data_IF_557995035144
#
_entry.id   IF_557995035144
#
_cell.length_a   1.000
_cell.length_b   1.000
_cell.length_c   1.000
_cell.angle_alpha   90.00
_cell.angle_beta   90.00
_cell.angle_gamma   90.00
#
_symmetry.space_group_name_H-M   'P 1'
#
loop_
_entity.id
_entity.type
_entity.pdbx_description
1 polymer ?
#
# COMPACT_ATOMS: atom_id res chain seq x y z
N UNK A 1 6.34 -44.63 -3.02
CA UNK A 1 5.66 -43.40 -3.76
C UNK A 1 6.10 -42.52 -3.07
N UNK A 2 6.90 -41.75 -3.23
CA UNK A 2 7.05 -40.36 -1.87
C UNK A 2 6.41 -38.68 -2.73
N UNK A 3 5.50 -38.87 -1.35
CA UNK A 3 4.70 -37.63 -1.72
C UNK A 3 5.50 -36.37 -1.67
N UNK A 4 5.99 -35.81 -2.78
CA UNK A 4 6.89 -34.29 -3.08
C UNK A 4 5.67 -33.56 -3.01
N UNK A 5 5.65 -32.81 -1.77
CA UNK A 5 4.50 -32.03 -1.19
C UNK A 5 5.76 -30.51 -2.15
N UNK A 6 4.75 -30.22 -3.33
CA UNK A 6 5.33 -29.02 -3.94
C UNK A 6 5.12 -28.07 -2.92
N UNK A 7 6.46 -27.38 -2.41
CA UNK A 7 5.80 -26.12 -1.63
C UNK A 7 5.50 -24.80 -2.43
N UNK A 8 4.12 -24.60 -1.62
CA UNK A 8 3.19 -23.51 -2.13
C UNK A 8 3.74 -22.14 -2.25
N UNK A 9 3.26 -22.02 -3.53
CA UNK A 9 4.19 -20.53 -4.70
C UNK A 9 3.86 -19.33 -3.57
N UNK A 10 4.47 -18.93 -2.98
CA UNK A 10 4.27 -17.55 -2.49
C UNK A 10 4.48 -16.44 -2.77
N UNK A 11 3.41 -15.65 -3.33
CA UNK A 11 3.37 -14.49 -4.50
C UNK A 11 3.69 -13.30 -3.79
N UNK A 12 4.81 -12.10 -4.34
CA UNK A 12 5.01 -11.43 -3.94
C UNK A 12 3.83 -9.92 -3.66
N UNK A 13 3.15 -10.31 -2.81
CA UNK A 13 2.05 -9.41 -2.33
C UNK A 13 1.92 -8.49 -0.74
N UNK A 14 1.29 -7.46 -0.52
CA UNK A 14 1.57 -6.93 0.72
C UNK A 14 0.09 -7.99 1.31
N UNK A 15 0.67 -7.51 2.48
CA UNK A 15 -0.80 -8.10 3.48
C UNK A 15 -1.43 -6.97 3.89
N UNK A 16 -2.88 -7.05 4.24
CA UNK A 16 -3.81 -5.75 4.55
C UNK A 16 -4.46 -6.05 5.10
N UNK A 17 -4.70 -5.08 6.18
CA UNK A 17 -5.23 -5.09 7.48
C UNK A 17 -6.68 -3.77 7.29
N UNK A 18 -7.92 -4.10 7.32
CA UNK A 18 -9.29 -3.57 7.43
C UNK A 18 -9.96 -3.17 8.54
N UNK A 19 -10.06 -2.03 9.21
CA UNK A 19 -9.92 -1.52 10.27
C UNK A 19 -11.30 -0.58 10.45
N UNK A 20 -12.37 -0.82 11.45
CA UNK A 20 -13.62 0.12 11.55
C UNK A 20 -13.61 1.06 12.62
N UNK A 21 -11.96 1.68 12.43
CA UNK A 21 -11.32 2.77 13.49
C UNK A 21 -10.05 2.99 12.60
N UNK A 22 -9.97 4.21 12.56
CA UNK A 22 -8.86 5.12 11.99
C UNK A 22 -7.72 5.59 12.49
N UNK A 23 -7.90 4.93 13.79
CA UNK A 23 -6.26 4.98 14.46
C UNK A 23 -5.83 3.77 14.94
N UNK A 24 -6.35 2.36 14.46
CA UNK A 24 -5.73 1.59 14.16
C UNK A 24 -5.37 0.61 15.66
N UNK A 25 -6.39 1.18 16.41
CA UNK A 25 -6.25 0.79 17.98
C UNK A 25 -6.93 -0.54 17.97
N UNK A 26 -8.34 -1.06 17.31
CA UNK A 26 -8.93 -2.21 17.22
C UNK A 26 -8.28 -3.11 16.67
N UNK A 27 -8.35 -4.50 17.02
CA UNK A 27 -8.42 -5.32 15.76
C UNK A 27 -8.74 -5.47 14.50
N UNK A 28 -8.29 -6.03 13.57
CA UNK A 28 -8.66 -5.57 11.94
C UNK A 28 -10.11 -6.03 12.15
N UNK A 29 -10.67 -5.85 11.05
CA UNK A 29 -12.05 -6.67 10.56
C UNK A 29 -11.64 -7.37 9.41
N UNK A 30 -11.04 -7.52 8.72
CA UNK A 30 -10.75 -8.00 7.67
C UNK A 30 -9.48 -8.13 7.87
N UNK A 31 -8.69 -8.91 7.15
CA UNK A 31 -7.12 -9.60 6.62
C UNK A 31 -7.33 -9.75 4.94
N UNK A 32 -6.52 -9.25 3.86
CA UNK A 32 -6.39 -10.00 2.96
C UNK A 32 -4.69 -9.64 2.14
N UNK A 33 -4.47 -10.43 1.08
CA UNK A 33 -3.45 -9.89 0.45
C UNK A 33 -3.75 -8.78 -1.18
N UNK A 34 -2.94 -8.08 -1.52
CA UNK A 34 -2.58 -7.58 -2.70
C UNK A 34 -1.41 -7.32 -3.20
N UNK A 35 -1.49 -7.86 -4.86
CA UNK A 35 0.03 -7.01 -5.29
C UNK A 35 -0.10 -5.83 -5.19
N UNK A 36 -0.47 -4.91 -5.13
CA UNK A 36 -0.54 -3.16 -5.20
C UNK A 36 -1.39 -2.60 -4.61
N UNK A 37 -1.42 -1.31 -4.37
CA UNK A 37 -2.13 -0.72 -3.67
C UNK A 37 -2.62 0.68 -4.76
N UNK A 38 -3.78 0.49 -5.67
CA UNK A 38 -4.32 0.87 -6.70
C UNK A 38 -5.88 0.84 -6.86
N UNK A 39 -6.67 1.50 -6.16
CA UNK A 39 -7.81 1.89 -6.13
C UNK A 39 -8.94 2.76 -6.21
N UNK A 40 -10.44 3.23 -6.74
CA UNK A 40 -11.01 4.06 -6.97
C UNK A 40 -12.34 3.02 -6.63
N UNK A 41 -13.04 3.48 -5.56
CA UNK A 41 -14.50 2.86 -5.15
C UNK A 41 -15.31 3.85 -5.32
N UNK A 42 -15.21 5.27 -6.15
CA UNK A 42 -16.51 6.04 -6.66
C UNK A 42 -16.78 5.62 -7.68
N UNK A 43 -16.75 4.67 -8.27
CA UNK A 43 -17.55 3.90 -9.84
C UNK A 43 -18.15 2.52 -9.29
N UNK A 44 -17.56 2.00 -7.91
CA UNK A 44 -18.08 0.50 -7.43
C UNK A 44 -19.63 0.84 -7.13
N UNK A 45 -20.69 -0.28 -7.72
CA UNK A 45 -21.41 -0.03 -7.36
C UNK A 45 -21.77 -0.70 -5.90
N UNK A 46 -22.46 0.41 -5.14
CA UNK A 46 -23.62 -0.13 -3.56
C UNK A 46 -23.04 -0.07 -2.51
N UNK A 47 -21.79 0.28 -2.22
CA UNK A 47 -21.48 0.79 -0.28
C UNK A 47 -20.28 1.15 -0.35
N UNK A 48 -19.32 2.38 -0.59
CA UNK A 48 -18.34 3.25 -0.54
C UNK A 48 -17.22 2.46 0.24
N UNK A 49 -17.48 1.12 0.87
CA UNK A 49 -16.73 0.13 1.30
C UNK A 49 -15.75 -0.25 0.66
N UNK A 50 -14.42 -0.78 1.55
CA UNK A 50 -14.06 -1.86 0.28
C UNK A 50 -14.11 -3.14 0.85
N UNK A 51 -15.38 -3.66 1.27
CA UNK A 51 -15.98 -4.96 1.83
C UNK A 51 -16.84 -4.82 2.67
N UNK A 52 -17.87 -4.83 2.39
CA UNK A 52 -19.44 -4.46 2.83
C UNK A 52 -20.05 -6.00 3.47
N UNK A 53 -19.50 -6.91 2.84
CA UNK A 53 -19.90 -8.46 3.46
C UNK A 53 -19.32 -8.92 4.46
N UNK A 54 -17.38 -8.47 4.63
CA UNK A 54 -16.83 -8.83 5.41
C UNK A 54 -17.15 -7.58 6.63
N UNK A 55 -18.06 -6.80 6.20
CA UNK A 55 -18.59 -6.03 7.83
C UNK A 55 -17.21 -4.78 7.80
N UNK A 56 -17.02 -4.27 6.88
CA UNK A 56 -15.94 -2.95 6.61
C UNK A 56 -16.82 -1.69 6.54
N UNK A 57 -16.79 -0.69 7.53
CA UNK A 57 -17.62 0.19 7.47
C UNK A 57 -17.36 1.19 5.94
N UNK A 58 -17.93 1.90 5.33
CA UNK A 58 -17.97 2.56 4.35
C UNK A 58 -17.50 4.10 4.65
N UNK A 59 -17.53 4.48 5.78
CA UNK A 59 -16.77 6.03 6.49
C UNK A 59 -15.86 5.46 7.51
N UNK A 60 -15.55 6.37 7.64
CA UNK A 60 -14.59 6.22 9.01
C UNK A 60 -13.63 5.36 9.61
N UNK A 61 -13.05 4.32 8.11
CA UNK A 61 -12.06 3.51 8.36
C UNK A 61 -10.63 3.33 7.90
N UNK A 62 -9.94 2.78 8.72
CA UNK A 62 -8.67 2.89 8.35
C UNK A 62 -8.27 1.46 7.16
N UNK A 63 -7.43 1.36 6.67
CA UNK A 63 -6.58 0.37 5.67
C UNK A 63 -4.85 0.44 6.12
N UNK A 64 -4.20 -0.92 6.00
CA UNK A 64 -2.96 -0.78 6.31
C UNK A 64 -2.80 -1.92 5.51
N UNK A 65 -1.84 -1.71 4.80
CA UNK A 65 -0.87 -2.28 4.11
C UNK A 65 0.45 -2.96 5.01
N UNK A 66 0.88 -4.08 4.62
CA UNK A 66 2.40 -4.66 5.33
C UNK A 66 3.31 -5.22 4.21
N UNK A 67 4.47 -5.16 4.52
CA UNK A 67 5.39 -5.86 3.25
C UNK A 67 6.63 -5.61 3.20
N UNK A 68 7.30 -6.12 2.23
CA UNK A 68 8.68 -5.94 2.08
C UNK A 68 8.88 -5.87 0.31
N UNK A 69 9.36 -4.32 0.23
CA UNK A 69 9.94 -4.37 -1.57
C UNK A 69 11.33 -4.19 -1.10
N UNK A 70 11.49 -4.91 -2.81
CA UNK A 70 13.16 -4.69 -3.04
C UNK A 70 13.81 -3.83 -4.55
N UNK A 71 14.43 -3.11 -4.05
CA UNK A 71 14.80 -2.22 -5.10
C UNK A 71 15.54 -3.06 -5.79
N UNK A 72 15.41 -3.13 -7.65
CA UNK A 72 16.72 -3.30 -8.38
C UNK A 72 17.99 -2.85 -8.66
N UNK A 73 18.11 -1.64 -7.91
CA UNK A 73 19.06 -0.33 -8.78
C UNK A 73 19.20 0.43 -7.22
N UNK A 74 20.08 0.24 -6.98
CA UNK A 74 20.85 1.89 -5.68
C UNK A 74 20.27 3.06 -6.17
N UNK A 75 19.90 3.91 -4.79
CA UNK A 75 19.45 5.33 -5.19
C UNK A 75 18.28 5.92 -4.61
N UNK A 76 18.41 7.02 -4.92
CA UNK A 76 17.12 7.69 -4.59
C UNK A 76 15.79 7.07 -5.26
N UNK A 77 15.09 6.81 -4.29
CA UNK A 77 13.62 6.76 -5.16
C UNK A 77 12.32 7.35 -4.41
N UNK A 78 11.73 8.51 -5.20
CA UNK A 78 10.49 8.54 -5.30
C UNK A 78 9.30 7.81 -5.18
N UNK A 79 8.54 8.03 -4.09
CA UNK A 79 7.49 7.67 -3.62
C UNK A 79 6.26 8.70 -4.06
N UNK A 80 5.07 8.35 -4.42
CA UNK A 80 3.90 9.47 -4.07
C UNK A 80 2.32 8.76 -4.34
N UNK A 81 1.70 9.06 -3.05
CA UNK A 81 0.76 8.84 -2.50
C UNK A 81 -0.56 9.76 -3.52
N UNK A 82 -0.99 9.55 -4.18
CA UNK A 82 -2.20 10.20 -4.41
C UNK A 82 -3.53 9.11 -3.16
N UNK A 83 -4.28 10.36 -2.79
CA UNK A 83 -5.62 10.00 -1.71
C UNK A 83 -6.50 10.76 -1.88
N UNK A 84 -7.72 10.33 -1.44
CA UNK A 84 -8.91 11.05 -1.13
C UNK A 84 -8.57 11.73 0.41
N UNK A 85 -8.06 11.09 1.10
CA UNK A 85 -7.89 11.45 2.39
C UNK A 85 -6.65 11.13 3.03
N UNK A 86 -6.39 10.98 4.74
CA UNK A 86 -5.19 10.96 5.10
C UNK A 86 -4.68 9.91 5.04
N UNK A 87 -3.28 9.75 4.73
CA UNK A 87 -2.28 8.40 4.22
C UNK A 87 -1.07 8.92 4.15
N UNK A 88 -0.22 7.51 4.75
CA UNK A 88 0.86 7.79 4.88
C UNK A 88 1.46 6.33 4.72
N UNK A 89 3.11 6.95 4.14
CA UNK A 89 4.24 5.77 3.93
C UNK A 89 5.22 5.73 4.84
N UNK A 90 6.11 4.12 5.59
CA UNK A 90 7.01 3.71 5.94
C UNK A 90 7.71 3.35 4.88
N UNK A 91 8.77 3.32 4.97
CA UNK A 91 10.26 2.39 4.76
C UNK A 91 10.86 2.25 5.66
N UNK A 92 11.30 0.49 6.09
CA UNK A 92 12.03 0.38 6.95
C UNK A 92 11.82 1.38 8.16
N UNK A 93 10.67 1.34 8.62
CA UNK A 93 10.26 2.34 9.80
C UNK A 93 9.98 3.57 9.71
N UNK A 94 10.99 4.28 9.02
CA UNK A 94 11.17 5.85 8.97
C UNK A 94 10.37 5.93 7.98
N UNK A 95 9.25 7.24 8.42
CA UNK A 95 8.44 7.73 8.24
C UNK A 95 8.52 8.67 6.52
N UNK A 96 8.18 8.09 5.30
CA UNK A 96 8.52 8.60 4.06
C UNK A 96 7.35 9.52 3.46
N UNK A 97 6.33 9.67 4.09
CA UNK A 97 5.03 10.47 3.41
C UNK A 97 4.16 10.60 4.47
N UNK A 98 3.82 11.78 5.13
CA UNK A 98 3.10 12.15 5.90
C UNK A 98 1.94 13.33 5.23
N UNK A 99 0.69 12.43 4.53
CA UNK A 99 -0.66 13.45 4.10
C UNK A 99 -1.45 13.68 4.77
N UNK A 100 -1.84 14.56 5.58
CA UNK A 100 -2.49 14.71 6.92
C UNK A 100 -4.09 15.45 6.49
N UNK A 101 -4.11 15.45 5.23
CA UNK A 101 -5.15 16.38 4.86
C UNK A 101 -6.04 15.62 4.63
N UNK A 102 -7.64 15.95 4.71
CA UNK A 102 -8.78 15.04 4.56
C UNK A 102 -9.48 15.47 2.97
N UNK A 103 -8.82 16.02 2.55
CA UNK A 103 -9.45 16.23 0.71
C UNK A 103 -8.04 15.53 -0.34
N UNK A 104 -8.97 15.02 -0.94
CA UNK A 104 -7.90 14.63 -2.50
C UNK A 104 -6.81 15.45 -2.73
N UNK A 105 -5.79 15.06 -2.91
CA UNK A 105 -4.22 15.29 -3.41
C UNK A 105 -3.31 14.47 -3.35
N UNK A 106 -2.11 14.64 -3.95
CA UNK A 106 -0.68 13.81 -3.78
C UNK A 106 -0.03 14.34 -2.87
N UNK A 107 1.13 13.13 -2.10
CA UNK A 107 1.88 13.62 -1.12
C UNK A 107 3.31 12.75 -1.89
N UNK A 108 4.37 13.69 -1.74
CA UNK A 108 5.67 12.80 -2.63
C UNK A 108 6.66 12.66 -0.85
N UNK A 109 7.72 11.93 -1.27
CA UNK A 109 8.69 11.29 -0.29
C UNK A 109 9.50 10.69 -0.93
N UNK A 110 10.61 10.71 -0.59
CA UNK A 110 12.04 9.98 -0.81
C UNK A 110 12.41 8.99 -0.43
N UNK A 111 13.61 7.92 -0.59
CA UNK A 111 14.13 7.78 0.44
C UNK A 111 15.25 6.82 -0.32
N UNK A 112 16.01 6.68 -0.07
CA UNK A 112 17.33 5.88 -0.28
C UNK A 112 17.05 4.15 -0.77
N UNK A 113 17.38 3.84 -1.49
CA UNK A 113 17.04 2.28 -1.43
C UNK A 113 18.20 1.18 -1.79
N UNK A 114 18.99 0.38 -1.22
CA UNK A 114 20.28 -0.29 -1.89
C UNK A 114 19.62 -1.21 -2.54
N UNK A 115 20.36 -1.42 -3.81
CA UNK A 115 20.42 -2.54 -4.54
C UNK A 115 20.63 -4.03 -4.03
N UNK A 116 18.85 -4.76 -4.41
CA UNK A 116 18.93 -6.15 -4.03
C UNK A 116 18.68 -6.55 -2.90
N UNK A 117 18.67 -5.24 -1.94
CA UNK A 117 18.34 -5.03 -0.29
C UNK A 117 16.38 -5.46 -0.07
N UNK A 118 16.02 -6.29 1.08
CA UNK A 118 14.74 -6.01 0.91
C UNK A 118 14.69 -4.60 2.40
N UNK A 119 13.44 -4.19 1.92
CA UNK A 119 13.10 -2.97 2.82
C UNK A 119 11.59 -3.10 2.81
N UNK A 120 11.34 -3.11 4.52
CA UNK A 120 10.02 -2.82 4.66
C UNK A 120 9.18 -1.75 4.31
N UNK A 121 7.93 -2.10 3.89
CA UNK A 121 6.82 -1.06 3.69
C UNK A 121 5.75 -1.25 4.66
N UNK A 122 5.23 -0.20 5.16
CA UNK A 122 3.89 0.02 5.40
C UNK A 122 3.08 1.12 4.95
N UNK A 123 2.19 1.39 4.93
CA UNK A 123 0.90 2.18 4.18
C UNK A 123 -0.16 2.06 5.36
N UNK A 124 -0.51 3.40 5.66
CA UNK A 124 -2.09 3.84 6.03
C UNK A 124 -2.29 4.58 5.78
N UNK A 125 -4.01 4.31 5.50
CA UNK A 125 -5.08 5.22 4.74
C UNK A 125 -6.12 5.07 5.63
N UNK A 126 -6.26 6.16 5.74
CA UNK A 126 -7.51 6.68 6.44
C UNK A 126 -8.77 7.50 6.34
N UNK A 127 -9.88 6.81 5.97
CA UNK A 127 -11.18 7.42 5.08
C UNK A 127 -11.88 8.27 5.57
N UNK A 128 -12.38 9.15 5.60
CA UNK A 128 -12.92 9.87 6.28
C UNK A 128 -14.88 9.61 6.17
N UNK A 129 -15.48 9.78 4.70
CA UNK A 129 -16.57 10.10 3.87
C UNK A 129 -16.44 10.45 2.96
N UNK A 130 -17.09 10.08 1.36
CA UNK A 130 -17.37 9.82 0.55
C UNK A 130 -16.41 9.59 -0.69
N UNK A 131 -16.06 9.60 -1.27
CA UNK A 131 -15.64 8.90 -2.76
C UNK A 131 -14.41 8.28 -2.15
N UNK A 132 -13.84 7.04 -1.75
CA UNK A 132 -12.62 6.54 -1.04
C UNK A 132 -11.42 6.14 -2.71
N UNK A 133 -10.16 7.36 -2.46
CA UNK A 133 -9.44 6.37 -3.54
C UNK A 133 -8.09 6.73 -2.70
N UNK A 134 -7.32 5.59 -3.21
CA UNK A 134 -5.91 5.51 -2.47
C UNK A 134 -4.86 4.84 -3.79
N UNK A 135 -3.79 5.52 -4.50
CA UNK A 135 -2.72 4.99 -5.34
C UNK A 135 -1.33 5.52 -4.74
N UNK A 136 -0.17 4.47 -4.16
CA UNK A 136 1.09 4.01 -4.16
C UNK A 136 1.52 4.05 -5.46
N UNK A 137 2.57 5.17 -5.61
CA UNK A 137 3.56 5.07 -6.98
C UNK A 137 5.02 5.26 -6.69
N UNK A 138 5.70 4.40 -7.38
CA UNK A 138 7.00 4.79 -7.18
C UNK A 138 7.86 5.46 -8.36
N UNK A 139 9.03 5.41 -8.55
CA UNK A 139 10.11 6.05 -9.44
C UNK A 139 11.77 5.52 -9.41
N UNK A 140 12.20 5.05 -10.10
CA UNK A 140 13.62 4.86 -9.57
C UNK A 140 14.52 5.96 -10.11
N UNK A 141 15.94 5.82 -9.63
CA UNK A 141 16.82 7.23 -9.65
C UNK A 141 16.98 6.89 -11.22
N UNK A 142 17.01 6.18 -11.96
CA UNK A 142 17.29 5.80 -13.36
C UNK A 142 16.20 6.34 -14.60
N UNK A 143 15.02 6.72 -13.94
CA UNK A 143 14.08 7.21 -14.56
C UNK A 143 14.39 8.38 -14.91
N UNK A 144 14.87 8.73 -16.12
CA UNK A 144 14.93 9.59 -17.27
C UNK A 144 13.76 11.26 -17.42
N UNK A 145 12.78 10.44 -16.38
CA UNK A 145 11.86 11.49 -15.60
C UNK A 145 11.20 11.10 -14.44
N UNK A 146 10.82 12.06 -13.52
CA UNK A 146 9.97 11.51 -12.13
C UNK A 146 8.68 11.27 -12.86
N UNK A 147 8.17 11.87 -13.98
CA UNK A 147 6.94 11.69 -14.93
C UNK A 147 6.39 9.88 -15.10
N UNK A 148 7.89 9.06 -14.92
CA UNK A 148 7.31 7.89 -15.04
C UNK A 148 6.89 6.93 -13.71
N UNK A 149 5.91 7.39 -12.73
CA UNK A 149 5.47 6.94 -11.95
C UNK A 149 5.35 5.50 -12.51
N UNK A 150 5.11 4.36 -11.47
CA UNK A 150 4.41 3.32 -11.90
C UNK A 150 3.87 3.07 -10.38
N UNK A 151 2.72 2.11 -10.79
CA UNK A 151 2.20 1.76 -9.56
C UNK A 151 3.19 0.74 -8.53
N UNK A 152 3.66 0.74 -7.68
CA UNK A 152 4.27 -0.65 -6.75
C UNK A 152 4.37 -1.54 -7.97
N UNK A 153 4.65 -2.14 -7.83
CA UNK A 153 5.13 -3.73 -9.06
C UNK A 153 4.87 -4.78 -8.87
N UNK A 154 4.23 -5.90 -8.65
CA UNK A 154 4.62 -7.47 -7.92
C UNK A 154 6.15 -7.50 -7.77
N UNK A 155 6.90 -7.47 -9.41
CA UNK A 155 8.35 -7.75 -8.90
C UNK A 155 9.23 -7.16 -7.99
N UNK A 156 8.74 -5.74 -7.63
CA UNK A 156 9.43 -5.10 -6.70
C UNK A 156 8.96 -5.73 -5.15
N UNK A 157 7.70 -6.74 -5.27
CA UNK A 157 7.38 -6.83 -3.72
C UNK A 157 8.42 -8.62 -3.61
N UNK A 158 8.58 -8.40 -2.05
CA UNK A 158 9.14 -9.68 -1.88
C UNK A 158 8.37 -10.45 -1.02
N UNK A 159 8.45 -11.73 -0.94
CA UNK A 159 7.92 -12.66 0.20
C UNK A 159 8.48 -12.01 1.74
N UNK A 160 7.50 -11.55 2.64
CA UNK A 160 8.32 -12.09 4.32
C UNK A 160 8.42 -13.27 4.49
N UNK A 161 9.89 -13.33 4.92
CA UNK A 161 10.30 -14.36 5.59
C UNK A 161 9.31 -14.78 6.80
#
# INVERSE_FOLDING_TARGET
>A
MENRIMPALKLPVLQVAYYNDPTFSAAPVKTSITPLIDFDLNTERGTDSPDASAGVNATNYGVRWTGALKATQDGEYTFTINSDNVARLWIDGVKVIDKTSTTPGSAIGKVHLAANQSASIKVEYVHGRGAASMHLLWSNPAAKSPAVLKIVPSDSLVTSN
#
